data_IF_321085718951
#
_entry.id   IF_321085718951
#
_cell.length_a   1.000
_cell.length_b   1.000
_cell.length_c   1.000
_cell.angle_alpha   90.00
_cell.angle_beta   90.00
_cell.angle_gamma   90.00
#
_symmetry.space_group_name_H-M   'P 1'
#
loop_
_entity.id
_entity.type
_entity.pdbx_description
1 polymer ?
#
# COMPACT_ATOMS: atom_id res chain seq x y z
N UNK A 1 -10.76 13.55 17.80
CA UNK A 1 -10.15 12.76 16.99
C UNK A 1 -8.89 13.06 16.40
N UNK A 2 -7.78 12.79 16.24
CA UNK A 2 -6.47 13.49 15.85
C UNK A 2 -6.37 12.37 14.67
N UNK A 3 -6.13 12.93 13.05
CA UNK A 3 -5.85 12.44 12.39
C UNK A 3 -5.35 11.32 12.25
N UNK A 4 -3.95 11.09 13.21
CA UNK A 4 -3.55 9.83 13.40
C UNK A 4 -3.84 8.72 13.81
N UNK A 5 -4.69 8.69 15.18
CA UNK A 5 -5.77 8.06 15.67
C UNK A 5 -6.92 7.30 14.20
N UNK A 6 -7.61 8.05 13.47
CA UNK A 6 -8.29 7.55 12.58
C UNK A 6 -7.78 6.78 11.56
N UNK A 7 -6.10 7.48 11.09
CA UNK A 7 -5.23 6.28 10.08
C UNK A 7 -5.04 5.27 11.17
N UNK A 8 -4.53 5.06 12.40
CA UNK A 8 -4.65 3.93 12.86
C UNK A 8 -5.50 2.78 13.13
N UNK A 9 -6.98 3.61 13.06
CA UNK A 9 -8.03 2.51 13.51
C UNK A 9 -8.35 2.04 11.63
N UNK A 10 -8.45 2.77 10.93
CA UNK A 10 -8.05 2.26 9.77
C UNK A 10 -7.28 1.02 9.13
N UNK A 11 -6.25 1.42 9.40
CA UNK A 11 -5.26 0.43 9.37
C UNK A 11 -5.35 -0.75 10.65
N UNK A 12 -6.02 -0.59 11.20
CA UNK A 12 -6.33 -2.03 12.12
C UNK A 12 -7.19 -2.76 11.49
N UNK A 13 -8.13 -2.30 11.22
CA UNK A 13 -9.92 -2.90 10.48
C UNK A 13 -8.70 -3.46 9.07
N UNK A 14 -8.12 -3.16 8.57
CA UNK A 14 -7.93 -3.38 6.88
C UNK A 14 -6.88 -4.69 7.45
N UNK A 15 -5.98 -4.73 7.90
CA UNK A 15 -4.89 -5.84 9.14
C UNK A 15 -5.96 -6.90 9.48
N UNK A 16 -6.76 -6.85 10.23
CA UNK A 16 -8.20 -7.76 10.72
C UNK A 16 -8.78 -7.93 9.27
N UNK A 17 -9.24 -7.43 8.12
CA UNK A 17 -9.94 -8.10 7.00
C UNK A 17 -9.05 -9.07 6.34
N UNK A 18 -8.24 -8.77 6.48
CA UNK A 18 -6.92 -9.03 5.76
C UNK A 18 -6.48 -10.60 6.29
N UNK A 19 -6.80 -10.41 7.40
CA UNK A 19 -5.71 -11.68 8.43
C UNK A 19 -6.91 -12.91 8.33
N UNK A 20 -8.43 -12.85 7.85
CA UNK A 20 -9.45 -13.04 8.29
C UNK A 20 -9.60 -13.55 6.54
N UNK A 21 -9.01 -13.04 5.76
CA UNK A 21 -8.95 -13.91 4.07
C UNK A 21 -7.77 -14.15 3.50
N UNK A 22 -6.36 -14.61 5.12
CA UNK A 22 -5.32 -15.14 4.65
C UNK A 22 -5.60 -16.94 5.04
N UNK A 23 -6.01 -17.60 3.68
CA UNK A 23 -6.40 -19.12 4.16
C UNK A 23 -5.69 -20.24 3.43
N UNK A 24 -5.60 -19.93 2.05
CA UNK A 24 -4.38 -20.21 1.60
C UNK A 24 -2.89 -19.79 1.39
N UNK A 25 -1.84 -20.61 1.21
CA UNK A 25 -0.42 -20.31 1.06
C UNK A 25 -0.09 -18.89 0.35
N UNK A 26 -0.84 -19.18 -0.89
CA UNK A 26 -0.81 -17.63 -1.24
C UNK A 26 -1.32 -16.30 -0.41
N UNK A 27 -2.49 -16.60 -0.16
CA UNK A 27 -3.49 -15.28 0.31
C UNK A 27 -2.48 -15.04 1.46
N UNK A 28 -1.80 -16.06 2.22
CA UNK A 28 -0.59 -15.80 3.80
C UNK A 28 0.34 -15.27 3.16
N UNK A 29 1.05 -15.57 2.28
CA UNK A 29 2.39 -14.61 1.86
C UNK A 29 1.77 -13.81 1.44
N UNK A 30 0.65 -13.26 1.20
CA UNK A 30 0.28 -11.71 0.72
C UNK A 30 -0.20 -11.01 1.76
N UNK A 31 -0.53 -11.66 2.90
CA UNK A 31 -1.10 -11.11 4.36
C UNK A 31 0.21 -11.09 5.38
N UNK A 32 1.76 -11.71 4.84
CA UNK A 32 2.49 -11.06 5.77
C UNK A 32 3.14 -9.74 4.89
N UNK A 33 2.99 -9.91 2.97
CA UNK A 33 3.55 -8.52 2.65
C UNK A 33 2.47 -6.99 2.90
N UNK A 34 1.16 -7.46 3.35
CA UNK A 34 0.64 -6.74 4.62
C UNK A 34 1.01 -6.23 5.51
N UNK A 35 1.48 -6.74 6.08
CA UNK A 35 2.01 -6.73 7.63
C UNK A 35 3.13 -6.25 7.67
N UNK A 36 4.23 -6.19 6.85
CA UNK A 36 5.17 -5.96 6.89
C UNK A 36 4.51 -3.79 6.36
N UNK A 37 4.28 -3.77 5.43
CA UNK A 37 3.43 -2.28 4.71
C UNK A 37 2.73 -1.74 5.66
N UNK A 38 2.12 -2.64 6.80
CA UNK A 38 0.91 -1.66 8.15
C UNK A 38 2.27 -0.97 8.78
N UNK A 39 3.33 -1.82 9.32
CA UNK A 39 4.52 -1.31 10.18
C UNK A 39 5.22 0.22 9.69
N UNK A 40 5.73 0.07 7.92
CA UNK A 40 6.60 0.41 7.25
C UNK A 40 5.63 1.81 7.26
N UNK A 41 4.33 1.90 7.09
CA UNK A 41 4.27 3.07 6.94
C UNK A 41 3.08 3.67 8.53
N UNK A 42 3.23 3.06 9.25
CA UNK A 42 3.20 3.41 10.46
C UNK A 42 4.59 4.11 11.67
N UNK A 43 5.69 3.76 11.01
CA UNK A 43 6.68 4.09 11.09
C UNK A 43 7.16 5.57 10.07
N UNK A 44 7.01 5.47 9.00
CA UNK A 44 7.24 6.37 8.12
C UNK A 44 6.08 7.55 8.36
N UNK A 45 4.91 7.60 9.31
CA UNK A 45 3.65 8.26 9.36
C UNK A 45 4.06 9.58 10.99
N UNK A 46 4.85 8.26 11.60
CA UNK A 46 5.53 8.83 12.93
C UNK A 46 6.78 9.72 12.66
N UNK A 47 7.69 9.15 11.05
CA UNK A 47 8.84 10.03 11.63
C UNK A 47 8.59 11.53 10.40
N UNK A 48 8.09 11.12 9.05
CA UNK A 48 8.15 12.57 8.31
C UNK A 48 7.54 12.22 7.57
N UNK A 49 6.03 12.43 8.12
CA UNK A 49 5.04 12.68 7.30
C UNK A 49 4.64 13.74 6.77
N UNK A 50 4.44 14.31 5.04
CA UNK A 50 4.11 13.05 4.51
C UNK A 50 5.20 12.71 3.34
N UNK A 51 5.81 13.39 3.45
CA UNK A 51 7.32 12.81 2.59
C UNK A 51 7.78 11.05 2.61
N UNK A 52 7.70 10.63 4.14
CA UNK A 52 8.23 9.51 3.53
C UNK A 52 7.32 8.27 3.44
N UNK A 53 6.10 8.38 3.75
CA UNK A 53 5.07 7.91 2.98
C UNK A 53 5.07 7.81 1.24
N UNK A 54 5.83 8.70 0.84
CA UNK A 54 6.07 9.33 -0.85
C UNK A 54 7.15 8.18 -1.32
N UNK A 55 8.43 8.24 -0.34
CA UNK A 55 9.48 7.42 -0.52
C UNK A 55 8.96 6.29 -0.31
N UNK A 56 8.30 6.14 0.73
CA UNK A 56 8.20 4.13 1.03
C UNK A 56 7.23 3.85 0.00
N UNK A 57 6.33 4.74 -0.53
CA UNK A 57 5.73 4.11 -2.36
C UNK A 57 6.84 3.65 -3.55
N UNK A 58 7.62 4.40 -3.38
CA UNK A 58 8.38 4.50 -4.67
C UNK A 58 8.99 3.13 -4.38
N UNK A 59 9.90 2.98 -2.94
CA UNK A 59 10.56 2.01 -2.92
C UNK A 59 9.94 0.47 -3.24
N UNK A 60 8.53 0.59 -2.39
CA UNK A 60 7.66 -0.69 -2.91
C UNK A 60 7.61 -1.12 -3.96
N UNK A 61 7.15 -0.41 -5.04
CA UNK A 61 7.50 -0.40 -6.49
C UNK A 61 8.24 -0.82 -6.97
N UNK A 62 9.16 -0.63 -7.00
CA UNK A 62 10.69 -1.30 -7.55
C UNK A 62 10.85 -2.78 -6.27
N UNK A 63 10.57 -2.68 -5.67
CA UNK A 63 10.59 -4.01 -5.03
C UNK A 63 10.06 -5.20 -5.55
N UNK A 64 8.27 -4.77 -5.37
CA UNK A 64 7.68 -5.68 -6.71
C UNK A 64 7.58 -5.96 -8.04
N UNK A 65 8.09 -4.50 -8.67
CA UNK A 65 8.47 -4.44 -9.71
C UNK A 65 9.98 -6.05 -10.14
N UNK A 66 10.95 -5.66 -8.97
CA UNK A 66 12.01 -6.38 -9.33
C UNK A 66 11.30 -7.98 -8.90
N UNK A 67 10.61 -8.08 -7.84
CA UNK A 67 9.84 -9.82 -7.80
C UNK A 67 9.28 -10.61 -8.53
N UNK A 68 8.28 -9.37 -9.45
CA UNK A 68 7.56 -10.02 -10.45
C UNK A 68 8.46 -9.91 -11.76
N UNK A 69 9.34 -9.54 -12.06
CA UNK A 69 10.33 -9.72 -13.35
C UNK A 69 10.95 -11.16 -13.27
N UNK A 70 11.27 -11.02 -11.82
CA UNK A 70 12.63 -12.26 -11.63
C UNK A 70 11.39 -13.63 -11.52
N UNK A 71 10.29 -13.54 -11.48
CA UNK A 71 9.14 -14.61 -10.98
C UNK A 71 9.62 -15.47 -9.79
N UNK A 72 9.71 -14.17 -8.86
CA UNK A 72 10.22 -14.52 -7.18
C UNK A 72 9.10 -15.49 -6.81
N UNK A 73 9.53 -16.68 -6.13
CA UNK A 73 8.48 -17.44 -4.96
C UNK A 73 7.08 -16.43 -4.27
N UNK A 74 8.34 -15.90 -4.00
CA UNK A 74 7.75 -14.56 -3.28
C UNK A 74 6.98 -13.81 -3.38
N UNK A 75 6.58 -13.27 -4.94
CA UNK A 75 6.06 -12.41 -5.87
C UNK A 75 4.84 -11.54 -5.13
N UNK A 76 3.87 -12.42 -4.72
CA UNK A 76 2.97 -12.52 -4.00
C UNK A 76 2.66 -11.52 -2.88
N UNK A 77 3.64 -11.75 -2.17
CA UNK A 77 4.31 -10.95 -0.55
C UNK A 77 4.47 -9.25 -1.13
N UNK A 78 5.28 -9.39 -1.99
CA UNK A 78 6.01 -7.77 -2.86
C UNK A 78 5.06 -7.63 -3.38
N UNK A 79 3.88 -8.05 -4.27
CA UNK A 79 3.01 -7.18 -5.11
C UNK A 79 1.54 -6.87 -4.11
N UNK A 80 1.52 -7.68 -3.07
CA UNK A 80 0.52 -7.13 -1.66
C UNK A 80 1.07 -6.24 -0.61
N UNK A 81 2.12 -6.17 -0.28
CA UNK A 81 2.88 -4.89 0.30
C UNK A 81 2.85 -3.64 -0.53
N UNK A 82 3.40 -3.86 -1.76
CA UNK A 82 3.23 -2.35 -2.22
C UNK A 82 2.19 -2.05 -3.10
N UNK A 83 0.65 -2.43 -2.75
CA UNK A 83 -0.63 -2.35 -3.25
C UNK A 83 -0.99 -1.61 -1.58
N UNK A 84 -0.82 -2.08 -0.40
CA UNK A 84 -1.25 -1.77 0.87
C UNK A 84 -0.42 -0.54 0.85
N UNK A 85 0.93 -0.01 0.79
CA UNK A 85 1.22 1.10 0.87
C UNK A 85 0.69 2.11 -0.08
N UNK A 86 0.60 1.78 -1.10
CA UNK A 86 -0.59 2.48 -2.13
C UNK A 86 -1.71 2.83 -1.89
N UNK A 87 -2.61 1.79 -1.16
CA UNK A 87 -4.02 1.80 -0.74
C UNK A 87 -3.77 3.14 0.65
N UNK A 88 -3.09 3.05 1.58
CA UNK A 88 -2.66 4.11 2.71
C UNK A 88 -2.16 5.31 2.38
N UNK A 89 -1.16 4.89 1.19
CA UNK A 89 -0.50 6.93 0.86
C UNK A 89 -2.03 7.49 -0.11
N UNK A 90 -3.13 6.26 -0.82
CA UNK A 90 -4.04 7.47 -0.71
C UNK A 90 -5.37 7.55 -0.21
N UNK A 91 -5.68 7.26 0.88
CA UNK A 91 -6.61 7.41 1.99
C UNK A 91 -5.45 8.78 2.80
N UNK A 92 -4.48 8.79 2.99
CA UNK A 92 -3.62 10.02 3.93
C UNK A 92 -3.57 11.18 2.42
N UNK A 93 -3.25 10.68 1.50
CA UNK A 93 -4.12 11.94 0.30
C UNK A 93 -5.04 12.66 0.19
N UNK A 94 -6.01 11.72 0.58
CA UNK A 94 -7.68 12.41 0.59
C UNK A 94 -7.48 13.36 1.55
N UNK A 95 -7.23 12.93 2.63
CA UNK A 95 -7.15 13.68 4.12
C UNK A 95 -6.69 14.88 4.36
N UNK A 96 -4.91 15.20 3.72
CA UNK A 96 -4.33 15.84 3.27
C UNK A 96 -5.37 17.13 2.29
N UNK A 97 -5.64 16.78 1.24
CA UNK A 97 -6.54 17.28 0.66
C UNK A 97 -7.45 17.88 1.06
N UNK A 98 -8.40 17.47 2.05
CA UNK A 98 -9.75 17.73 2.74
C UNK A 98 -9.16 19.16 3.96
N UNK A 99 -8.29 19.00 4.19
CA UNK A 99 -7.33 20.25 5.00
C UNK A 99 -6.27 20.89 4.11
N UNK A 100 -6.53 21.27 2.63
CA UNK A 100 -6.08 22.15 1.66
C UNK A 100 -4.04 21.79 2.02
N UNK A 101 -3.62 20.34 2.66
CA UNK A 101 -2.09 20.20 2.92
C UNK A 101 -1.80 19.45 1.36
N UNK A 102 -0.39 19.63 0.75
CA UNK A 102 -0.38 18.96 -0.51
C UNK A 102 0.11 17.55 0.13
N UNK A 103 -0.36 17.17 -1.16
CA UNK A 103 -0.98 15.67 -1.68
C UNK A 103 0.08 14.72 -2.22
N UNK A 104 -0.17 13.41 -1.46
CA UNK A 104 0.66 12.19 -2.09
C UNK A 104 -0.03 12.12 -3.47
N UNK A 105 0.97 12.17 -4.26
CA UNK A 105 0.23 11.97 -5.84
C UNK A 105 1.49 10.70 -6.82
N UNK A 106 0.80 9.65 -6.46
CA UNK A 106 1.81 8.94 -7.16
C UNK A 106 1.26 8.42 -8.34
N UNK A 107 1.80 8.08 -8.99
CA UNK A 107 1.20 7.55 -10.42
C UNK A 107 0.71 6.10 -9.88
N UNK A 108 -0.92 5.96 -9.88
CA UNK A 108 -1.26 4.35 -9.36
C UNK A 108 -1.07 3.54 -10.11
N UNK A 109 -0.81 2.35 -9.59
CA UNK A 109 -0.83 1.19 -10.17
C UNK A 109 -2.11 0.82 -10.36
N UNK A 110 -3.14 0.88 -9.40
CA UNK A 110 -4.82 0.87 -9.48
C UNK A 110 -5.13 1.67 -10.61
N UNK A 111 -4.62 2.89 -11.32
CA UNK A 111 -5.17 3.42 -12.27
C UNK A 111 -4.13 2.84 -13.65
N UNK A 112 -3.27 2.25 -13.64
CA UNK A 112 -2.27 1.13 -14.53
C UNK A 112 -3.25 0.29 -15.09
N UNK A 113 -3.29 -0.64 -13.77
CA UNK A 113 -4.75 -1.60 -14.20
C UNK A 113 -5.71 -1.31 -14.86
N UNK A 114 -6.25 -0.25 -14.36
CA UNK A 114 -7.81 0.39 -14.53
C UNK A 114 -7.65 0.71 -16.13
N UNK A 115 -6.62 1.38 -16.71
CA UNK A 115 -6.20 1.85 -18.14
C UNK A 115 -5.86 0.50 -19.03
N UNK A 116 -4.80 -0.37 -18.42
CA UNK A 116 -4.97 -1.91 -19.27
C UNK A 116 -6.38 -2.56 -19.50
N UNK A 117 -6.81 -2.63 -18.36
CA UNK A 117 -8.63 -3.17 -18.43
C UNK A 117 -9.33 -2.64 -19.46
N UNK A 118 -9.34 -0.87 -19.77
CA UNK A 118 -9.49 -0.43 -20.38
C UNK A 118 -9.52 -0.48 -21.95
N UNK A 119 -8.06 -0.53 -22.11
CA UNK A 119 -7.06 -0.29 -23.03
C UNK A 119 -6.92 -2.16 -23.71
N UNK A 120 -7.83 -3.12 -23.17
CA UNK A 120 -8.18 -4.65 -23.50
C UNK A 120 -6.47 -5.45 -23.25
N UNK A 121 -5.41 -4.95 -23.03
CA UNK A 121 -4.84 -5.34 -22.19
C UNK A 121 -4.63 -6.64 -21.27
N UNK A 122 -4.98 -7.68 -21.21
CA UNK A 122 -4.86 -8.36 -19.97
C UNK A 122 -3.48 -9.10 -19.53
#
# INVERSE_FOLDING_TARGET
MLIRDFLNFVLDDALEDARLRAVTPAERLAFAGIELADAECRDSLAAEFPGGLGDLLCDARREAAAAIGAAAPDQWFWFARELHVEWIANVCSVILAQHHLPTIVPPTKGAAMAAAKVAGVR
#
